data_IF_264356737288
#
_entry.id   IF_264356737288
#
_cell.length_a   1.000
_cell.length_b   1.000
_cell.length_c   1.000
_cell.angle_alpha   90.00
_cell.angle_beta   90.00
_cell.angle_gamma   90.00
#
_symmetry.space_group_name_H-M   'P 1'
#
loop_
_entity.id
_entity.type
_entity.pdbx_description
1 polymer ?
#
# COMPACT_ATOMS: atom_id res chain seq x y z
N UNK A 1 17.19 -8.47 6.47
CA UNK A 1 17.04 -8.73 5.02
C UNK A 1 16.28 -10.43 4.68
N UNK A 2 15.24 -10.62 3.89
CA UNK A 2 14.75 -11.71 3.79
C UNK A 2 13.07 -11.63 4.13
N UNK A 3 12.39 -10.37 3.62
CA UNK A 3 10.30 -10.30 3.46
C UNK A 3 10.44 -9.79 2.22
N UNK A 4 9.41 -10.24 1.72
CA UNK A 4 8.95 -9.83 0.58
C UNK A 4 7.17 -9.20 0.66
N UNK A 5 6.71 -7.65 -0.10
CA UNK A 5 5.55 -7.27 -0.12
C UNK A 5 4.90 -8.01 -1.42
N UNK A 6 4.13 -8.29 -1.05
CA UNK A 6 3.20 -8.94 -2.63
C UNK A 6 2.22 -7.78 -2.16
N UNK A 7 2.50 -7.57 -3.96
CA UNK A 7 1.54 -6.50 -4.60
C UNK A 7 0.04 -6.65 -5.82
N UNK A 8 -1.23 -6.57 -5.15
CA UNK A 8 -2.08 -7.41 -6.48
C UNK A 8 -2.14 -6.36 -7.61
N UNK A 9 -2.68 -6.35 -8.97
CA UNK A 9 -2.78 -5.85 -9.58
C UNK A 9 -4.39 -5.76 -9.59
N UNK A 10 -5.07 -4.42 -10.43
CA UNK A 10 -6.58 -4.33 -9.72
C UNK A 10 -7.45 -5.71 -9.96
N UNK A 11 -7.84 -6.13 -8.71
CA UNK A 11 -8.76 -7.86 -9.49
C UNK A 11 -10.02 -7.38 -10.16
N UNK A 12 -10.94 -7.59 -10.40
CA UNK A 12 -12.11 -8.12 -11.03
C UNK A 12 -12.60 -7.43 -9.86
N UNK A 13 -13.71 -6.55 -10.21
CA UNK A 13 -14.76 -6.29 -9.06
C UNK A 13 -15.88 -6.71 -8.43
N UNK A 14 -15.99 -8.21 -8.84
CA UNK A 14 -16.86 -9.06 -9.35
C UNK A 14 -16.65 -10.43 -8.56
N UNK A 15 -16.10 -11.56 -8.26
CA UNK A 15 -15.96 -12.54 -8.17
C UNK A 15 -17.47 -13.75 -8.13
N UNK A 16 -17.75 -14.39 -9.16
CA UNK A 16 -18.83 -15.66 -8.79
C UNK A 16 -18.51 -16.99 -8.47
N UNK A 17 -19.17 -17.98 -7.74
CA UNK A 17 -18.56 -19.11 -7.81
C UNK A 17 -18.17 -19.89 -8.80
N UNK A 18 -17.08 -21.04 -8.62
CA UNK A 18 -16.72 -21.67 -10.08
C UNK A 18 -16.38 -21.12 -11.14
N UNK A 19 -16.26 -19.45 -11.39
CA UNK A 19 -15.92 -18.94 -12.49
C UNK A 19 -14.30 -18.67 -12.13
N UNK A 20 -14.00 -18.73 -13.05
CA UNK A 20 -12.33 -18.55 -13.40
C UNK A 20 -11.75 -16.87 -13.49
N UNK A 21 -10.67 -16.60 -13.15
CA UNK A 21 -10.70 -15.18 -13.16
C UNK A 21 -8.77 -15.36 -13.00
N UNK A 22 -7.97 -14.59 -14.00
CA UNK A 22 -6.88 -13.87 -13.73
C UNK A 22 -6.35 -13.11 -12.57
N UNK A 23 -5.71 -13.40 -11.87
CA UNK A 23 -5.16 -12.44 -10.92
C UNK A 23 -3.43 -12.29 -11.22
N UNK A 24 -3.33 -10.95 -11.46
CA UNK A 24 -1.62 -10.34 -11.67
C UNK A 24 -1.16 -9.97 -10.75
N UNK A 25 0.10 -10.24 -10.33
CA UNK A 25 0.21 -9.88 -8.71
C UNK A 25 1.76 -9.65 -9.27
N UNK A 26 2.67 -9.13 -7.63
CA UNK A 26 3.93 -8.63 -7.65
C UNK A 26 4.74 -9.21 -6.78
N UNK A 27 5.93 -9.53 -6.29
CA UNK A 27 6.57 -9.88 -5.48
C UNK A 27 7.53 -9.23 -5.48
N UNK A 28 7.42 -7.85 -4.17
CA UNK A 28 9.19 -7.08 -3.94
C UNK A 28 9.40 -7.50 -2.92
N UNK A 29 11.07 -7.62 -2.75
CA UNK A 29 11.56 -7.65 -1.55
C UNK A 29 11.55 -6.51 -0.95
N UNK A 30 11.88 -6.01 0.12
CA UNK A 30 11.50 -5.44 0.75
C UNK A 30 10.57 -4.35 0.43
N UNK A 31 9.26 -5.06 -0.01
CA UNK A 31 8.04 -4.25 -0.73
C UNK A 31 8.76 -2.85 -1.85
N UNK A 32 9.87 -2.54 -2.26
CA UNK A 32 10.41 -1.94 -3.27
C UNK A 32 11.52 -1.93 -4.09
N UNK A 33 11.60 -3.60 -4.44
CA UNK A 33 12.25 -4.01 -6.01
C UNK A 33 12.10 -4.89 -6.23
N UNK A 34 12.18 -5.93 -7.21
CA UNK A 34 11.90 -7.39 -7.45
C UNK A 34 13.43 -8.04 -6.57
N UNK A 35 12.91 -9.64 -5.79
CA UNK A 35 14.21 -10.24 -5.63
C UNK A 35 15.24 -9.93 -6.65
N UNK A 36 16.20 -10.45 -6.36
CA UNK A 36 17.42 -11.02 -7.59
C UNK A 36 17.50 -12.20 -6.93
N UNK A 37 17.92 -13.03 -8.12
CA UNK A 37 18.07 -15.02 -8.52
C UNK A 37 16.71 -15.26 -8.38
N UNK A 38 16.92 -16.61 -7.90
CA UNK A 38 15.79 -17.96 -7.86
C UNK A 38 15.38 -17.59 -6.27
N UNK A 39 13.76 -17.45 -6.35
CA UNK A 39 13.19 -17.21 -5.07
C UNK A 39 12.30 -18.93 -4.56
N UNK A 40 12.61 -19.57 -5.40
CA UNK A 40 11.51 -20.61 -5.51
C UNK A 40 9.90 -20.46 -5.79
N UNK A 41 8.98 -21.51 -5.68
CA UNK A 41 7.72 -20.89 -5.73
C UNK A 41 6.95 -20.24 -5.49
N UNK A 42 6.53 -19.49 -6.59
CA UNK A 42 5.51 -18.20 -5.80
C UNK A 42 3.68 -18.68 -6.43
N UNK A 43 3.05 -18.50 -5.20
CA UNK A 43 1.89 -18.64 -5.25
C UNK A 43 0.41 -18.13 -4.57
N UNK A 44 -0.56 -17.86 -4.95
CA UNK A 44 -1.68 -17.29 -4.16
C UNK A 44 -2.18 -18.28 -3.21
N UNK A 45 -2.56 -18.58 -1.95
CA UNK A 45 -3.31 -19.65 -1.24
C UNK A 45 -4.27 -19.12 -0.64
N UNK A 46 -5.14 -19.51 -1.04
CA UNK A 46 -6.69 -19.22 -0.53
C UNK A 46 -7.15 -19.92 0.64
N UNK A 47 -7.13 -19.31 1.96
CA UNK A 47 -7.54 -20.34 3.17
C UNK A 47 -8.92 -19.83 4.02
N UNK A 48 -9.95 -20.55 4.23
CA UNK A 48 -10.88 -21.14 4.89
C UNK A 48 -10.63 -20.80 6.48
N UNK A 49 -11.85 -20.17 7.25
CA UNK A 49 -11.19 -20.11 8.80
C UNK A 49 -11.41 -21.68 9.29
N UNK A 50 -11.99 -22.30 7.84
CA UNK A 50 -11.90 -24.27 8.78
C UNK A 50 -10.87 -24.90 8.55
N UNK A 51 -9.74 -24.43 7.60
CA UNK A 51 -8.71 -24.39 7.45
C UNK A 51 -8.46 -25.20 5.67
N UNK A 52 -9.69 -25.24 5.20
CA UNK A 52 -9.08 -25.31 3.85
C UNK A 52 -8.85 -24.79 3.24
N UNK A 53 -8.12 -25.28 2.56
CA UNK A 53 -7.39 -24.73 1.34
C UNK A 53 -7.52 -25.00 -0.02
N UNK A 54 -7.28 -24.01 -1.09
CA UNK A 54 -6.97 -23.51 -2.19
C UNK A 54 -5.64 -22.71 -2.92
N UNK A 55 -4.99 -23.68 -3.20
CA UNK A 55 -3.23 -23.18 -3.95
C UNK A 55 -3.13 -22.80 -5.38
N UNK A 56 -2.93 -22.23 -6.16
CA UNK A 56 -2.41 -21.59 -7.60
C UNK A 56 -1.00 -21.12 -7.58
N UNK A 57 -0.69 -22.02 -8.28
CA UNK A 57 0.76 -21.32 -8.91
C UNK A 57 0.75 -20.30 -9.74
N UNK A 58 1.75 -19.28 -9.27
CA UNK A 58 2.44 -17.91 -10.21
C UNK A 58 2.78 -18.51 -11.05
N UNK A 59 2.21 -17.65 -12.55
CA UNK A 59 3.55 -18.28 -13.31
C UNK A 59 4.04 -16.99 -13.87
N UNK A 60 5.39 -16.59 -14.04
CA UNK A 60 6.55 -15.07 -14.18
C UNK A 60 6.01 -14.68 -15.56
N UNK A 61 5.73 -13.61 -14.92
CA UNK A 61 5.26 -12.52 -16.63
C UNK A 61 7.01 -12.14 -16.91
N UNK A 62 6.74 -10.94 -17.88
CA UNK A 62 8.17 -10.80 -18.39
C UNK A 62 8.73 -9.33 -17.70
N UNK A 63 7.75 -8.95 -16.65
CA UNK A 63 8.74 -7.69 -15.75
C UNK A 63 8.68 -8.65 -14.47
N UNK A 64 10.13 -7.95 -14.29
CA UNK A 64 10.94 -8.90 -13.33
C UNK A 64 10.07 -8.79 -11.81
N UNK A 65 9.00 -10.12 -11.22
CA UNK A 65 9.05 -10.01 -9.74
C UNK A 65 7.26 -10.03 -10.05
N UNK A 66 6.98 -9.96 -11.46
CA UNK A 66 5.56 -10.07 -11.51
C UNK A 66 5.10 -11.24 -11.99
N UNK A 67 3.86 -11.53 -11.64
CA UNK A 67 3.30 -13.09 -11.58
C UNK A 67 2.00 -13.42 -11.86
N UNK A 68 1.17 -14.01 -13.11
CA UNK A 68 -0.08 -14.24 -13.01
C UNK A 68 -0.44 -15.49 -12.31
N UNK A 69 -1.64 -15.92 -12.05
CA UNK A 69 -2.28 -17.27 -11.92
C UNK A 69 -4.14 -16.68 -12.52
N UNK A 70 -4.85 -18.55 -12.82
CA UNK A 70 -5.61 -18.45 -12.76
C UNK A 70 -6.62 -18.96 -11.54
N UNK A 71 -7.65 -18.61 -11.15
CA UNK A 71 -8.27 -18.76 -9.79
C UNK A 71 -9.60 -19.39 -9.94
N UNK A 72 -9.88 -20.31 -9.14
CA UNK A 72 -11.71 -20.45 -9.60
C UNK A 72 -12.19 -21.24 -8.06
N UNK A 73 -12.41 -20.45 -7.53
CA UNK A 73 -13.03 -20.75 -5.68
C UNK A 73 -14.70 -21.19 -5.51
N UNK A 74 -14.96 -21.97 -5.05
CA UNK A 74 -15.90 -22.14 -5.00
C UNK A 74 -16.80 -20.56 -3.61
N UNK A 75 -18.17 -20.55 -3.35
CA UNK A 75 -18.92 -19.88 -2.17
C UNK A 75 -18.01 -19.91 -1.09
N UNK A 76 -17.83 -17.98 -0.56
CA UNK A 76 -17.10 -18.69 1.51
C UNK A 76 -16.75 -17.18 1.26
N UNK A 77 -15.83 -17.13 2.59
CA UNK A 77 -15.17 -16.30 2.79
C UNK A 77 -13.54 -16.77 2.70
N UNK A 78 -12.45 -16.47 1.95
CA UNK A 78 -11.22 -16.72 1.72
C UNK A 78 -9.95 -15.58 2.23
N UNK A 79 -9.51 -15.69 3.10
CA UNK A 79 -7.80 -15.09 3.42
C UNK A 79 -6.76 -15.55 2.34
N UNK A 80 -6.62 -14.29 1.67
CA UNK A 80 -5.68 -14.40 0.62
C UNK A 80 -4.05 -14.44 1.23
N UNK A 81 -3.20 -15.22 1.13
CA UNK A 81 -1.91 -15.47 1.18
C UNK A 81 -1.33 -15.53 0.32
N UNK A 82 0.05 -14.83 0.26
CA UNK A 82 1.24 -15.14 -1.04
C UNK A 82 1.91 -15.87 -0.98
N UNK A 83 2.32 -17.02 -1.12
CA UNK A 83 3.51 -17.83 -0.71
C UNK A 83 4.73 -17.46 -1.57
N UNK A 84 5.85 -16.83 -1.34
CA UNK A 84 6.81 -15.91 -2.08
C UNK A 84 8.14 -16.09 -1.57
N UNK A 85 8.30 -17.73 -2.21
CA UNK A 85 9.26 -18.75 -1.79
C UNK A 85 10.23 -18.70 -0.78
N UNK A 86 11.48 -18.39 -0.89
CA UNK A 86 11.87 -18.03 0.40
C UNK A 86 11.95 -17.05 1.27
N UNK A 87 10.50 -16.26 1.00
CA UNK A 87 10.39 -14.69 2.00
C UNK A 87 9.37 -15.57 2.78
N UNK A 88 9.11 -14.97 3.44
CA UNK A 88 7.62 -15.40 4.60
C UNK A 88 6.20 -14.89 3.77
N UNK A 89 5.37 -15.99 4.01
CA UNK A 89 4.33 -15.23 3.61
C UNK A 89 3.23 -14.23 3.86
N UNK A 90 2.88 -13.63 2.93
CA UNK A 90 2.47 -12.36 3.04
C UNK A 90 0.69 -12.44 2.83
N UNK A 91 0.08 -12.05 3.69
CA UNK A 91 -1.04 -11.96 3.66
C UNK A 91 -1.69 -10.43 3.00
N UNK A 92 -2.32 -11.01 2.00
CA UNK A 92 -2.55 -9.74 0.77
C UNK A 92 -4.39 -9.22 1.11
N UNK A 93 -4.95 -10.17 2.09
CA UNK A 93 -6.51 -9.64 1.65
C UNK A 93 -7.21 -10.99 2.19
N UNK A 94 -8.81 -10.46 1.61
CA UNK A 94 -9.66 -11.53 1.72
C UNK A 94 -10.67 -11.60 1.07
N UNK A 95 -11.02 -12.47 -0.03
CA UNK A 95 -11.78 -12.54 -0.57
C UNK A 95 -13.30 -13.15 -0.37
N UNK A 96 -14.26 -12.55 -0.42
CA UNK A 96 -15.79 -12.99 -0.64
C UNK A 96 -16.20 -14.02 -1.83
N UNK A 97 -16.99 -14.89 -1.86
CA UNK A 97 -17.32 -15.54 -2.62
C UNK A 97 -18.85 -15.76 -2.88
N UNK A 98 -19.83 -15.32 -3.49
CA UNK A 98 -19.52 -14.61 -4.67
C UNK A 98 -19.25 -12.82 -4.17
N UNK A 99 -18.90 -12.17 -4.82
CA UNK A 99 -18.24 -10.60 -3.64
C UNK A 99 -16.77 -10.42 -4.22
N UNK A 100 -16.56 -9.62 -3.62
CA UNK A 100 -15.01 -8.88 -4.12
C UNK A 100 -14.01 -9.08 -3.09
N UNK A 101 -12.73 -8.74 -3.71
CA UNK A 101 -11.49 -8.78 -2.77
C UNK A 101 -11.22 -7.70 -2.16
N UNK A 102 -10.88 -7.64 -1.03
CA UNK A 102 -10.80 -6.42 -0.17
C UNK A 102 -9.03 -6.80 -0.22
N UNK A 103 -7.99 -5.76 -0.39
CA UNK A 103 -6.75 -5.96 -0.15
C UNK A 103 -6.54 -5.30 0.98
N UNK A 104 -5.47 -6.11 1.58
CA UNK A 104 -4.85 -5.12 2.85
C UNK A 104 -4.07 -4.27 3.40
N UNK A 105 -4.03 -2.40 3.57
CA UNK A 105 -3.14 -1.94 3.43
C UNK A 105 -1.62 -2.70 3.51
N UNK A 106 -0.80 -2.28 3.06
CA UNK A 106 0.53 -2.30 3.29
C UNK A 106 0.81 -2.40 4.85
N UNK A 107 1.97 -3.16 5.44
CA UNK A 107 2.20 -2.48 6.42
C UNK A 107 3.80 -1.31 6.07
N UNK A 108 3.36 0.02 6.82
CA UNK A 108 4.88 0.56 6.60
C UNK A 108 5.88 0.17 6.68
N UNK A 109 6.23 -0.59 7.73
CA UNK A 109 7.43 -0.96 8.09
C UNK A 109 8.05 -1.95 7.23
N UNK A 110 6.97 -2.03 6.42
CA UNK A 110 7.67 -3.86 5.48
C UNK A 110 8.14 -3.09 4.43
N UNK A 111 7.88 -1.68 3.80
CA UNK A 111 8.56 -0.84 2.87
C UNK A 111 9.95 -0.61 3.04
N UNK A 112 11.02 -0.54 2.54
CA UNK A 112 12.40 -0.45 2.91
C UNK A 112 12.98 -0.02 1.66
N UNK A 113 13.48 1.32 1.24
CA UNK A 113 14.29 1.28 0.33
C UNK A 113 15.93 1.17 0.85
N UNK A 114 16.49 0.28 0.45
CA UNK A 114 18.17 -0.06 0.82
C UNK A 114 19.03 0.36 -0.08
N UNK A 115 18.62 1.63 -0.90
CA UNK A 115 19.37 1.94 -1.54
C UNK A 115 20.55 1.03 -3.01
N UNK A 116 19.59 -0.07 -2.74
CA UNK A 116 20.29 -0.97 -4.00
C UNK A 116 19.68 -0.64 -5.39
N UNK A 117 20.28 -0.74 -6.47
CA UNK A 117 20.30 -0.75 -8.07
C UNK A 117 19.52 -2.00 -8.21
N UNK A 118 17.92 -1.75 -8.14
CA UNK A 118 16.98 -2.76 -8.81
C UNK A 118 17.12 -3.27 -10.09
N UNK A 119 16.62 -4.45 -10.71
CA UNK A 119 16.68 -4.97 -12.09
C UNK A 119 14.85 -4.27 -12.46
N UNK A 120 15.40 -2.99 -12.39
CA UNK A 120 13.74 -2.66 -13.03
C UNK A 120 13.93 -2.58 -14.40
N UNK A 121 12.42 -3.04 -14.86
CA UNK A 121 12.23 -2.77 -16.25
C UNK A 121 11.65 -1.33 -16.31
N UNK A 122 10.84 -1.18 -17.60
CA UNK A 122 10.32 0.20 -18.08
C UNK A 122 8.97 -0.16 -17.24
N UNK A 123 8.57 -1.01 -16.45
CA UNK A 123 6.75 -1.18 -16.06
C UNK A 123 7.57 -1.82 -14.37
N UNK A 124 6.37 -1.19 -13.95
CA UNK A 124 6.18 -1.43 -12.40
C UNK A 124 5.13 -1.65 -11.83
N UNK A 125 4.59 -2.09 -10.53
CA UNK A 125 3.24 -2.12 -9.58
C UNK A 125 3.02 -1.04 -9.85
N UNK A 126 1.14 -0.63 -10.06
CA UNK A 126 0.50 0.35 -9.42
C UNK A 126 0.62 0.20 -8.31
N UNK A 127 1.26 1.80 -7.47
CA UNK A 127 1.52 2.24 -6.27
C UNK A 127 0.63 1.87 -5.71
N UNK A 128 0.12 0.92 -4.81
CA UNK A 128 -1.10 1.19 -3.49
C UNK A 128 -1.16 1.82 -2.49
N UNK A 129 -1.86 2.71 -2.28
CA UNK A 129 -1.54 3.57 -1.04
C UNK A 129 -0.93 3.00 0.38
N UNK A 130 0.22 3.61 0.44
CA UNK A 130 1.20 3.15 1.81
C UNK A 130 -0.27 4.02 3.18
N UNK A 131 -0.84 3.07 3.80
CA UNK A 131 -1.54 3.71 4.70
C UNK A 131 -0.73 5.29 5.22
N UNK A 132 -1.23 6.52 5.17
CA UNK A 132 -0.34 7.29 5.60
C UNK A 132 -0.82 7.17 7.54
N UNK A 133 0.17 7.12 7.74
CA UNK A 133 -0.32 7.32 9.23
C UNK A 133 -1.10 8.18 9.90
N UNK A 134 -2.12 8.52 10.18
CA UNK A 134 -3.10 9.41 11.18
C UNK A 134 -1.59 10.91 10.91
N UNK A 135 -2.46 11.65 10.39
CA UNK A 135 -1.35 12.81 11.11
C UNK A 135 -2.77 13.23 12.67
N UNK A 136 -1.47 12.95 13.62
CA UNK A 136 -1.84 13.29 14.62
C UNK A 136 -1.17 15.12 14.90
N UNK A 137 -2.55 16.06 14.33
CA UNK A 137 -2.70 17.06 13.97
C UNK A 137 -3.43 17.37 15.46
N UNK A 138 -2.96 17.79 16.29
CA UNK A 138 -2.93 18.31 17.77
C UNK A 138 -4.10 19.52 17.69
N UNK A 139 -4.93 19.19 18.11
CA UNK A 139 -6.23 20.39 18.38
C UNK A 139 -5.61 21.63 19.48
N UNK A 140 -4.94 22.53 19.05
CA UNK A 140 -4.52 23.39 19.80
C UNK A 140 -3.92 24.65 19.03
N UNK A 141 -4.61 25.95 18.99
CA UNK A 141 -5.64 26.45 19.63
C UNK A 141 -6.50 27.65 18.44
N UNK A 142 -8.18 27.50 18.75
CA UNK A 142 -8.62 28.85 17.82
C UNK A 142 -8.40 29.90 19.08
N UNK A 143 -8.14 31.21 18.22
CA UNK A 143 -7.94 32.41 19.18
C UNK A 143 -9.26 32.75 18.20
N UNK A 144 -10.87 32.59 19.34
CA UNK A 144 -11.44 33.35 18.75
C UNK A 144 -12.04 34.93 19.54
N UNK A 145 -12.36 35.75 18.26
CA UNK A 145 -12.54 37.01 18.46
C UNK A 145 -13.35 37.83 19.33
N UNK A 146 -12.90 39.17 19.59
CA UNK A 146 -13.79 40.57 20.17
C UNK A 146 -12.70 40.37 21.93
N UNK A 147 -13.40 42.00 21.62
CA UNK A 147 -13.36 43.22 21.08
C UNK A 147 -12.98 44.68 22.40
N UNK A 148 -13.29 45.55 21.24
CA UNK A 148 -13.84 47.33 22.41
C UNK A 148 -12.52 47.57 22.42
N UNK A 149 -12.12 48.93 21.61
CA UNK A 149 -11.74 50.00 21.75
C UNK A 149 -11.55 50.73 23.21
N UNK A 150 -11.13 52.22 22.91
CA UNK A 150 -10.51 53.66 23.61
C UNK A 150 -9.14 53.59 24.70
N UNK A 151 -8.59 54.85 24.09
CA UNK A 151 -8.76 55.87 23.25
C UNK A 151 -7.66 56.98 23.67
N UNK A 152 -7.88 58.28 22.20
CA UNK A 152 -6.97 59.20 22.26
C UNK A 152 -5.36 59.64 23.63
N UNK A 153 -4.79 59.90 23.11
CA UNK A 153 -4.60 61.15 21.92
C UNK A 153 -3.22 62.08 22.16
N UNK A 154 -3.06 62.99 21.07
CA UNK A 154 -2.13 63.94 21.27
C UNK A 154 -1.06 64.20 21.29
N UNK A 155 0.12 64.43 20.65
CA UNK A 155 1.19 65.13 19.60
C UNK A 155 1.46 65.34 18.70
N UNK A 156 1.44 66.64 18.05
CA UNK A 156 1.68 67.01 16.95
C UNK A 156 2.95 67.65 16.45
N UNK A 157 3.19 67.71 15.58
CA UNK A 157 4.25 68.62 14.37
C UNK A 157 5.42 69.68 15.77
N UNK A 158 6.78 69.76 14.71
CA UNK A 158 8.12 70.79 14.84
C UNK A 158 9.06 70.39 14.98
N UNK A 159 9.40 71.09 13.25
CA UNK A 159 10.96 71.14 12.99
C UNK A 159 12.07 71.72 13.49
N UNK A 160 12.71 72.64 12.80
CA UNK A 160 13.68 72.00 11.84
C UNK A 160 15.57 72.35 12.10
N UNK A 161 16.20 72.06 11.16
CA UNK A 161 17.55 72.84 10.76
C UNK A 161 19.03 72.22 11.07
N UNK A 162 19.95 71.77 10.94
CA UNK A 162 21.22 72.32 10.11
C UNK A 162 22.28 73.03 10.76
N UNK A 163 23.35 72.07 11.02
CA UNK A 163 24.78 73.02 10.94
C UNK A 163 26.07 71.55 11.47
N UNK A 164 26.98 72.10 10.58
CA UNK A 164 28.29 71.12 10.80
C UNK A 164 28.96 70.43 9.97
#
# INVERSE_FOLDING_TARGET
>A
GGWAVTYLDPPPSRFDSGTSYTLGFWVLQHGTHPPRGEVGPIALRFVRADGTSRRFAGTALREEGHHATSVALPEGVWRVVAEQGLFQPYEVGTLTVPGSLTINPVPPELVRDIGVPAPWGAIRPPVVPVSAARSTEAPGAARSPGGAEAAEGAGASGAPVDAG
#
